data_IF_175906005374
#
_entry.id   IF_175906005374
#
_cell.length_a   1.000
_cell.length_b   1.000
_cell.length_c   1.000
_cell.angle_alpha   90.00
_cell.angle_beta   90.00
_cell.angle_gamma   90.00
#
_symmetry.space_group_name_H-M   'P 1'
#
loop_
_entity.id
_entity.type
_entity.pdbx_description
1 polymer ?
#
# COMPACT_ATOMS: atom_id res chain seq x y z
N UNK A 1 -12.36 -91.73 -17.68
CA UNK A 1 -10.84 -91.53 -18.58
C UNK A 1 -9.98 -90.07 -18.26
N UNK A 2 -9.46 -90.24 -17.67
CA UNK A 2 -7.63 -90.19 -18.43
C UNK A 2 -7.56 -88.33 -17.75
N UNK A 3 -7.06 -88.31 -17.08
CA UNK A 3 -5.94 -88.21 -16.50
C UNK A 3 -4.44 -86.86 -16.76
N UNK A 4 -3.98 -86.24 -15.80
CA UNK A 4 -2.88 -85.66 -15.97
C UNK A 4 -2.86 -84.53 -16.85
N UNK A 5 -1.50 -83.55 -16.18
CA UNK A 5 -0.30 -82.98 -14.67
C UNK A 5 -0.04 -81.63 -15.11
N UNK A 6 0.01 -81.09 -13.79
CA UNK A 6 1.08 -80.29 -13.17
C UNK A 6 2.01 -79.53 -14.19
N UNK A 7 2.64 -78.09 -13.41
CA UNK A 7 2.81 -77.44 -12.85
C UNK A 7 4.02 -76.20 -13.18
N UNK A 8 3.42 -74.83 -12.01
CA UNK A 8 4.04 -74.46 -11.36
C UNK A 8 5.52 -73.31 -12.21
N UNK A 9 5.78 -72.52 -11.47
CA UNK A 9 6.73 -71.56 -11.27
C UNK A 9 7.18 -70.67 -12.24
N UNK A 10 7.37 -69.11 -12.57
CA UNK A 10 7.44 -68.32 -11.44
C UNK A 10 7.69 -67.43 -11.28
N UNK A 11 7.60 -65.89 -10.90
CA UNK A 11 8.26 -65.18 -10.82
C UNK A 11 7.62 -63.88 -11.14
N UNK A 12 7.30 -62.54 -10.08
CA UNK A 12 7.58 -60.84 -10.25
C UNK A 12 7.43 -60.19 -11.89
N UNK A 13 6.54 -59.17 -11.98
CA UNK A 13 6.94 -58.02 -12.20
C UNK A 13 6.08 -57.11 -12.00
N UNK A 14 5.88 -56.23 -10.70
CA UNK A 14 5.29 -54.95 -10.90
C UNK A 14 5.41 -54.01 -11.91
N UNK A 15 4.43 -53.17 -12.75
CA UNK A 15 4.62 -51.83 -13.09
C UNK A 15 3.15 -51.67 -13.44
N UNK A 16 3.00 -50.76 -12.23
CA UNK A 16 1.61 -49.22 -13.03
C UNK A 16 2.11 -48.59 -14.02
N UNK A 17 1.26 -48.17 -14.52
CA UNK A 17 1.39 -47.05 -15.81
C UNK A 17 1.84 -45.65 -14.60
N UNK A 18 2.94 -44.92 -15.36
CA UNK A 18 2.78 -43.85 -14.83
C UNK A 18 1.63 -42.50 -14.79
N UNK A 19 0.96 -42.08 -13.93
CA UNK A 19 0.62 -41.09 -14.40
C UNK A 19 1.11 -40.18 -14.10
N UNK A 20 1.39 -39.19 -15.07
CA UNK A 20 2.19 -37.59 -15.81
C UNK A 20 1.62 -36.73 -14.74
N UNK A 21 2.17 -36.68 -13.89
CA UNK A 21 1.87 -35.50 -12.47
C UNK A 21 1.81 -34.17 -13.41
N UNK A 22 0.79 -33.77 -13.86
CA UNK A 22 0.18 -32.69 -14.31
C UNK A 22 0.35 -31.06 -12.80
N UNK A 23 2.02 -30.62 -12.82
CA UNK A 23 2.28 -29.94 -12.11
C UNK A 23 1.18 -28.66 -12.50
N UNK A 24 0.52 -28.35 -11.55
CA UNK A 24 -0.95 -27.08 -11.52
C UNK A 24 0.53 -25.90 -11.22
N UNK A 25 0.86 -25.65 -12.42
CA UNK A 25 1.38 -24.18 -12.25
C UNK A 25 0.01 -23.30 -11.54
N UNK A 26 -0.16 -23.07 -10.54
CA UNK A 26 -0.79 -21.88 -10.44
C UNK A 26 -0.43 -20.68 -10.67
N UNK A 27 -0.89 -19.87 -11.83
CA UNK A 27 -0.91 -18.81 -12.32
C UNK A 27 0.00 -17.82 -10.95
N UNK A 28 1.33 -17.72 -11.07
CA UNK A 28 2.21 -16.69 -10.11
C UNK A 28 0.97 -15.60 -9.72
N UNK A 29 0.65 -15.36 -8.63
CA UNK A 29 -0.19 -13.62 -8.60
C UNK A 29 0.82 -12.81 -8.97
N UNK A 30 0.38 -11.80 -9.99
CA UNK A 30 1.11 -10.83 -9.91
C UNK A 30 0.67 -9.61 -9.86
N UNK A 31 1.72 -8.95 -9.47
CA UNK A 31 1.11 -7.45 -9.17
C UNK A 31 1.72 -6.83 -10.54
N UNK A 32 -0.01 -5.83 -10.72
CA UNK A 32 -0.18 -5.07 -12.22
C UNK A 32 0.83 -3.84 -12.32
N UNK A 33 1.15 -3.69 -12.81
CA UNK A 33 2.12 -2.43 -13.36
C UNK A 33 1.93 -1.49 -13.97
N UNK A 34 0.76 -1.39 -14.88
CA UNK A 34 -0.18 -0.35 -14.98
C UNK A 34 -1.29 0.43 -14.12
N UNK A 35 -1.36 -0.09 -12.70
CA UNK A 35 -2.39 -0.35 -11.46
C UNK A 35 -1.14 0.24 -10.38
N UNK A 36 -1.57 1.38 -9.98
CA UNK A 36 -1.60 2.57 -9.01
C UNK A 36 -2.35 2.31 -7.56
N UNK A 37 -2.03 2.66 -6.42
CA UNK A 37 -2.60 3.30 -5.51
C UNK A 37 -1.69 3.83 -4.29
N UNK A 38 -3.07 5.31 -3.77
CA UNK A 38 -2.60 6.09 -3.52
C UNK A 38 -3.17 5.97 -1.87
N UNK A 39 -2.84 6.05 -0.62
CA UNK A 39 -3.19 6.30 0.59
C UNK A 39 -2.94 7.55 1.19
N UNK A 40 -3.64 8.15 1.71
CA UNK A 40 -3.15 9.43 2.25
C UNK A 40 -3.98 9.56 3.62
N UNK A 41 -3.05 9.14 4.66
CA UNK A 41 -3.55 9.66 6.30
C UNK A 41 -3.28 11.27 6.52
N UNK A 42 -4.03 11.64 6.88
CA UNK A 42 -4.46 13.06 7.52
C UNK A 42 -4.90 12.74 8.90
N UNK A 43 -3.92 12.94 10.11
CA UNK A 43 -4.02 12.52 11.40
C UNK A 43 -4.60 13.72 12.03
N UNK A 44 -5.01 14.04 13.40
CA UNK A 44 -5.81 14.96 13.98
C UNK A 44 -5.22 16.43 13.65
N UNK A 45 -6.19 16.87 13.04
CA UNK A 45 -6.13 18.42 12.90
C UNK A 45 -7.57 19.21 14.01
N UNK A 46 -6.69 19.43 14.78
CA UNK A 46 -6.93 20.64 16.25
C UNK A 46 -7.00 22.18 15.45
N UNK A 47 -6.05 22.41 15.20
CA UNK A 47 -5.77 23.94 14.51
C UNK A 47 -5.07 23.91 12.86
N UNK A 48 -5.67 25.42 12.62
CA UNK A 48 -5.07 25.95 11.69
C UNK A 48 -3.98 25.16 10.82
N UNK A 49 -2.80 25.34 11.86
CA UNK A 49 -1.24 25.03 11.38
C UNK A 49 -1.09 23.79 11.17
N UNK A 50 -1.93 22.64 11.79
CA UNK A 50 -1.87 21.45 11.41
C UNK A 50 -2.03 20.92 10.27
N UNK A 51 -3.68 21.45 9.44
CA UNK A 51 -4.04 21.18 8.34
C UNK A 51 -2.86 22.09 7.38
N UNK A 52 -2.03 23.00 7.83
CA UNK A 52 -1.11 23.45 6.87
C UNK A 52 0.44 22.46 6.79
N UNK A 53 0.47 22.17 7.47
CA UNK A 53 1.65 21.25 8.02
C UNK A 53 1.30 19.84 7.20
N UNK A 54 -0.07 19.11 7.73
CA UNK A 54 -0.74 18.28 6.56
C UNK A 54 -0.79 18.51 4.99
N UNK A 55 -1.30 19.70 4.75
CA UNK A 55 -1.09 19.75 3.20
C UNK A 55 0.64 19.73 2.38
N UNK A 56 1.30 20.27 3.27
CA UNK A 56 2.71 20.24 2.49
C UNK A 56 3.14 18.72 2.88
N UNK A 57 3.03 18.00 3.82
CA UNK A 57 3.15 16.43 3.75
C UNK A 57 2.66 15.59 2.64
N UNK A 58 1.29 15.84 2.23
CA UNK A 58 0.90 15.37 1.04
C UNK A 58 1.48 15.90 -0.14
N UNK A 59 1.75 17.25 -0.04
CA UNK A 59 2.27 18.09 -1.28
C UNK A 59 4.04 17.17 -1.89
N UNK A 60 5.04 17.13 -0.39
CA UNK A 60 6.07 16.37 -0.68
C UNK A 60 5.66 14.67 -0.77
N UNK A 61 4.97 14.16 -0.05
CA UNK A 61 4.72 12.48 -0.67
C UNK A 61 4.35 12.59 -2.17
N UNK A 62 3.76 13.35 -2.54
CA UNK A 62 3.04 13.04 -3.96
C UNK A 62 4.31 13.55 -4.98
N UNK A 63 5.24 14.62 -4.36
CA UNK A 63 6.09 15.17 -5.43
C UNK A 63 7.21 14.21 -5.80
N UNK A 64 7.13 13.45 -4.57
CA UNK A 64 8.14 12.28 -4.62
C UNK A 64 8.37 10.85 -4.97
N UNK A 65 6.57 10.72 -5.05
CA UNK A 65 6.18 9.79 -5.69
C UNK A 65 6.66 9.38 -7.08
N UNK A 66 8.20 8.78 -7.43
CA UNK A 66 9.07 8.23 -8.82
C UNK A 66 8.14 7.10 -9.12
N UNK A 67 6.50 7.51 -9.83
CA UNK A 67 5.89 7.00 -10.76
C UNK A 67 6.32 7.30 -12.64
N UNK A 68 6.08 7.12 -13.05
CA UNK A 68 6.49 7.20 -14.88
C UNK A 68 5.46 7.84 -15.09
N UNK A 69 5.15 8.96 -15.45
CA UNK A 69 3.85 10.17 -15.98
C UNK A 69 3.52 9.76 -17.10
N UNK A 70 4.54 8.33 -17.83
CA UNK A 70 3.92 7.68 -18.86
C UNK A 70 2.98 7.04 -18.41
N UNK A 71 2.74 6.33 -17.40
CA UNK A 71 1.92 5.14 -17.05
C UNK A 71 0.42 5.63 -16.04
N UNK A 72 0.77 6.79 -15.46
CA UNK A 72 -0.15 6.99 -14.37
C UNK A 72 0.04 8.92 -14.40
N UNK A 73 -1.13 9.29 -15.14
CA UNK A 73 -1.28 10.87 -15.25
C UNK A 73 -1.97 11.48 -14.13
N UNK A 74 -0.86 11.10 -13.10
CA UNK A 74 -1.15 11.47 -11.67
C UNK A 74 -2.34 12.88 -11.78
N UNK A 75 -2.27 13.65 -12.45
CA UNK A 75 -3.44 15.12 -12.23
C UNK A 75 -4.26 14.38 -12.81
N UNK A 76 -4.43 14.45 -13.95
CA UNK A 76 -5.70 13.59 -14.25
C UNK A 76 -6.84 12.63 -13.29
N UNK A 77 -6.11 11.73 -12.68
CA UNK A 77 -6.62 11.17 -11.54
C UNK A 77 -6.98 11.39 -10.29
N UNK A 78 -6.01 12.53 -10.06
CA UNK A 78 -6.27 13.03 -8.28
C UNK A 78 -7.68 14.15 -8.99
N UNK A 79 -8.02 14.89 -10.13
CA UNK A 79 -9.19 15.86 -10.57
C UNK A 79 -10.53 15.05 -10.67
N UNK A 80 -9.95 14.00 -11.03
CA UNK A 80 -11.42 12.51 -11.04
C UNK A 80 -11.72 12.24 -9.77
N UNK A 81 -10.45 12.15 -8.55
CA UNK A 81 -10.61 11.69 -7.62
C UNK A 81 -11.83 13.22 -6.64
N UNK A 82 -11.24 14.37 -7.14
CA UNK A 82 -12.31 15.51 -6.34
C UNK A 82 -13.29 15.58 -6.93
N UNK A 83 -13.80 15.06 -8.09
CA UNK A 83 -14.77 15.20 -8.97
C UNK A 83 -16.27 13.95 -8.11
N UNK A 84 -15.50 12.73 -8.01
CA UNK A 84 -16.28 11.74 -7.83
C UNK A 84 -15.87 10.55 -7.29
N UNK A 85 -15.43 10.91 -6.28
CA UNK A 85 -14.93 10.02 -4.93
C UNK A 85 -16.49 10.13 -4.30
N UNK A 86 -16.44 8.77 -2.97
CA UNK A 86 -17.49 8.49 -2.36
C UNK A 86 -16.84 8.61 -1.23
N UNK A 87 -17.73 9.40 0.03
CA UNK A 87 -17.01 9.49 1.00
C UNK A 87 -18.15 8.66 2.24
N UNK A 88 -17.29 8.24 2.73
CA UNK A 88 -17.89 7.13 3.89
C UNK A 88 -17.25 7.77 5.48
N UNK A 89 -18.63 7.39 6.03
CA UNK A 89 -18.21 8.51 7.39
C UNK A 89 -18.38 7.50 8.67
N UNK A 90 -17.43 7.47 9.49
CA UNK A 90 -17.58 6.99 10.48
C UNK A 90 -19.10 7.30 12.08
N UNK A 91 -19.76 6.72 12.27
CA UNK A 91 -20.22 7.27 13.54
C UNK A 91 -19.73 7.18 14.71
N UNK A 92 -18.76 6.42 15.07
CA UNK A 92 -17.95 6.21 16.53
C UNK A 92 -16.97 7.54 16.35
N UNK A 93 -16.43 7.21 15.47
CA UNK A 93 -15.17 8.02 15.45
C UNK A 93 -15.59 9.32 14.62
N UNK A 94 -15.65 10.71 15.66
CA UNK A 94 -15.97 12.10 15.40
C UNK A 94 -15.51 12.42 14.40
N UNK A 95 -16.22 12.94 12.91
CA UNK A 95 -15.25 13.85 12.05
C UNK A 95 -14.20 12.90 11.35
N UNK A 96 -14.58 11.19 11.61
CA UNK A 96 -13.21 10.58 10.72
C UNK A 96 -14.07 10.37 9.41
N UNK A 97 -13.57 10.62 8.38
CA UNK A 97 -13.74 10.66 6.66
C UNK A 97 -12.99 9.69 5.88
N UNK A 98 -14.04 8.70 4.97
CA UNK A 98 -12.70 7.88 4.30
C UNK A 98 -13.50 7.97 2.81
N UNK A 99 -12.48 9.28 2.06
CA UNK A 99 -12.63 9.18 0.44
C UNK A 99 -12.19 8.22 -0.24
N UNK A 100 -13.08 7.66 -1.28
CA UNK A 100 -12.59 7.14 -2.30
C UNK A 100 -13.34 7.24 -3.81
N UNK A 101 -12.08 6.62 -4.50
CA UNK A 101 -12.35 6.60 -5.71
C UNK A 101 -11.33 5.90 -6.42
N UNK A 102 -12.33 5.04 -7.03
CA UNK A 102 -10.97 3.77 -7.79
C UNK A 102 -11.43 4.52 -10.11
N UNK A 103 -10.51 4.32 -10.31
CA UNK A 103 -10.14 4.61 -11.52
C UNK A 103 -9.91 3.37 -12.36
N UNK A 104 -9.36 3.22 -13.88
CA UNK A 104 -8.72 1.93 -14.49
C UNK A 104 -7.32 2.07 -14.28
N UNK A 105 -6.75 3.09 -13.59
CA UNK A 105 -5.45 3.25 -13.36
C UNK A 105 -4.76 3.24 -12.22
N UNK A 106 -5.34 4.18 -11.05
CA UNK A 106 -5.44 4.68 -10.23
C UNK A 106 -6.58 4.10 -9.04
N UNK A 107 -6.14 3.70 -8.22
CA UNK A 107 -7.09 3.64 -6.56
C UNK A 107 -6.63 5.02 -5.68
N UNK A 108 -7.52 5.95 -5.18
CA UNK A 108 -7.42 6.40 -3.98
C UNK A 108 -8.25 6.52 -3.27
N UNK A 109 -7.26 6.54 -1.86
CA UNK A 109 -8.36 6.59 -0.78
C UNK A 109 -7.62 7.71 -0.07
N UNK A 110 -8.14 8.82 1.00
CA UNK A 110 -8.12 9.53 1.72
C UNK A 110 -8.86 9.82 2.79
N UNK A 111 -7.84 9.33 3.86
CA UNK A 111 -8.50 9.26 5.25
C UNK A 111 -8.26 10.53 6.26
N UNK A 112 -9.01 11.41 6.67
CA UNK A 112 -9.81 12.13 7.74
C UNK A 112 -10.11 11.71 8.83
N UNK A 113 -8.86 12.51 9.65
CA UNK A 113 -9.26 12.24 10.96
C UNK A 113 -9.59 10.87 11.61
N UNK A 114 -8.70 9.60 11.10
CA UNK A 114 -9.18 8.27 11.18
C UNK A 114 -8.76 7.87 12.74
N UNK A 115 -9.32 6.58 13.12
CA UNK A 115 -8.91 5.93 14.39
C UNK A 115 -7.38 4.73 13.65
N UNK A 116 -6.94 4.78 14.57
CA UNK A 116 -5.90 3.51 14.40
C UNK A 116 -6.10 2.22 14.04
N UNK A 117 -7.63 1.93 13.82
CA UNK A 117 -8.17 0.91 13.57
C UNK A 117 -8.30 1.25 12.24
N UNK A 118 -8.71 2.28 11.58
CA UNK A 118 -8.94 2.51 10.22
C UNK A 118 -7.78 2.43 9.71
N UNK A 119 -6.52 3.66 9.58
CA UNK A 119 -5.51 3.39 8.93
C UNK A 119 -5.19 2.08 8.93
N UNK A 120 -5.22 0.82 9.85
CA UNK A 120 -4.26 -0.20 10.27
C UNK A 120 -5.47 -1.46 8.68
N UNK A 121 -6.14 -0.84 8.55
CA UNK A 121 -7.53 -1.39 7.48
C UNK A 121 -7.06 -1.42 6.54
N UNK A 122 -6.92 0.28 6.01
CA UNK A 122 -6.98 0.44 4.51
C UNK A 122 -5.63 0.68 4.15
N UNK A 123 -4.48 0.00 5.22
CA UNK A 123 -3.19 -0.02 4.56
C UNK A 123 -3.47 -1.22 4.36
N UNK A 124 -3.74 -2.48 5.53
CA UNK A 124 -4.10 -3.73 4.80
C UNK A 124 -4.81 -3.78 3.08
N UNK A 125 -5.07 -3.36 2.92
CA UNK A 125 -6.17 -3.22 1.61
C UNK A 125 -5.28 -2.76 0.69
N UNK A 126 -4.51 -1.67 1.16
CA UNK A 126 -3.62 -1.50 0.24
C UNK A 126 -2.32 -2.47 -0.16
N UNK A 127 -1.88 -3.17 0.72
CA UNK A 127 -0.97 -4.15 0.62
C UNK A 127 -1.32 -4.98 -0.48
N UNK A 128 -2.38 -5.44 0.41
CA UNK A 128 -3.08 -6.45 -0.38
C UNK A 128 -4.01 -6.14 -1.96
N UNK A 129 -3.71 -5.15 -2.42
CA UNK A 129 -4.39 -5.07 -3.48
C UNK A 129 -3.41 -5.33 -4.83
N UNK A 130 -3.91 -5.44 -5.81
CA UNK A 130 -3.28 -5.80 -7.33
C UNK A 130 -2.25 -4.68 -7.71
N UNK A 131 -2.26 -3.54 -7.03
CA UNK A 131 -1.72 -2.67 -8.11
C UNK A 131 0.00 -2.97 -7.49
N UNK A 132 1.04 -2.17 -8.38
CA UNK A 132 2.33 -2.74 -8.22
C UNK A 132 3.08 -1.36 -7.45
N UNK A 133 2.69 -0.43 -7.74
CA UNK A 133 3.22 0.74 -7.17
C UNK A 133 2.08 1.23 -6.19
N UNK A 134 2.62 1.50 -5.48
CA UNK A 134 2.00 2.14 -3.96
C UNK A 134 2.75 3.18 -3.11
N UNK A 135 2.12 4.09 -2.64
CA UNK A 135 2.24 5.37 -2.35
C UNK A 135 1.52 5.03 -0.88
N UNK A 136 1.84 5.25 0.12
CA UNK A 136 1.46 5.52 1.78
C UNK A 136 1.97 7.13 2.14
N UNK A 137 1.44 7.81 2.57
CA UNK A 137 1.25 9.26 2.94
C UNK A 137 0.92 9.09 4.15
N UNK A 138 1.40 9.55 5.31
CA UNK A 138 1.16 9.90 6.82
C UNK A 138 1.52 11.10 7.00
N UNK A 139 0.11 12.07 7.01
CA UNK A 139 0.30 13.44 7.31
C UNK A 139 -0.67 13.97 8.54
N UNK A 140 0.21 15.28 9.16
CA UNK A 140 0.08 15.50 9.89
C UNK A 140 0.69 15.27 11.51
N UNK A 141 0.34 16.20 12.54
CA UNK A 141 0.80 15.99 14.09
C UNK A 141 1.36 14.54 13.99
N UNK A 142 2.96 14.61 14.39
CA UNK A 142 3.27 13.47 15.27
C UNK A 142 4.16 13.71 16.16
N UNK A 143 4.30 12.70 17.13
CA UNK A 143 4.93 12.77 18.24
C UNK A 143 6.86 12.58 18.16
N UNK A 144 7.45 13.91 18.94
CA UNK A 144 8.57 14.36 18.99
C UNK A 144 9.41 12.57 18.75
N UNK A 145 9.36 12.40 19.90
CA UNK A 145 10.33 10.79 20.06
C UNK A 145 9.86 9.76 19.40
N UNK A 146 9.36 9.14 18.71
CA UNK A 146 8.59 7.90 17.83
C UNK A 146 8.09 8.31 17.23
N UNK A 147 7.77 9.60 16.36
CA UNK A 147 7.17 9.96 14.98
C UNK A 147 5.73 9.44 14.84
N UNK A 148 5.14 8.98 15.90
CA UNK A 148 3.77 8.43 15.85
C UNK A 148 3.09 9.24 14.99
N UNK A 149 1.99 9.08 14.13
CA UNK A 149 1.38 9.77 13.55
C UNK A 149 -0.02 10.04 14.61
N UNK A 150 -0.67 11.12 15.55
CA UNK A 150 -1.54 11.34 15.76
C UNK A 150 -2.82 11.41 15.41
N UNK A 151 -3.32 10.41 16.02
CA UNK A 151 -4.68 10.36 15.11
C UNK A 151 -6.06 10.48 15.45
N UNK A 152 -7.14 10.83 15.36
CA UNK A 152 -8.13 11.23 16.20
C UNK A 152 -8.82 10.19 17.05
N UNK A 153 -8.18 8.99 17.17
CA UNK A 153 -8.48 8.05 18.61
C UNK A 153 -7.17 7.08 18.01
N UNK A 154 -6.17 7.06 19.38
CA UNK A 154 -4.85 6.48 19.09
C UNK A 154 -3.76 7.03 17.94
N UNK A 155 -2.68 6.48 17.71
CA UNK A 155 -1.67 6.83 16.90
C UNK A 155 -1.41 6.01 16.22
N UNK A 156 -0.38 6.08 14.72
CA UNK A 156 0.09 5.16 13.96
C UNK A 156 1.40 5.21 13.78
N UNK A 157 2.09 4.21 14.62
CA UNK A 157 3.43 3.75 14.51
C UNK A 157 4.60 3.17 13.32
N UNK A 158 5.45 3.31 13.17
CA UNK A 158 6.28 2.22 12.43
C UNK A 158 6.18 0.95 12.81
N UNK A 159 5.68 0.68 14.05
CA UNK A 159 5.34 -0.99 14.65
C UNK A 159 3.92 -1.68 14.26
N UNK A 160 3.16 -0.10 14.59
CA UNK A 160 1.67 -0.70 13.96
C UNK A 160 1.78 -0.92 12.25
N UNK A 161 2.75 -0.15 11.67
CA UNK A 161 2.86 -0.33 9.82
C UNK A 161 3.56 -1.57 10.08
N UNK A 162 4.32 -2.15 11.10
CA UNK A 162 5.04 -3.65 11.04
C UNK A 162 4.13 -4.97 11.02
N UNK A 163 3.96 -4.42 12.28
CA UNK A 163 2.32 -5.17 12.58
C UNK A 163 1.64 -6.19 11.48
N UNK A 164 1.02 -5.00 10.37
CA UNK A 164 -0.15 -5.37 9.55
C UNK A 164 0.95 -6.71 8.69
N UNK A 165 1.86 -7.29 8.23
CA UNK A 165 2.97 -7.86 7.93
C UNK A 165 3.27 -9.06 8.02
N UNK A 166 3.12 -8.89 9.74
CA UNK A 166 2.44 -10.13 10.34
C UNK A 166 1.56 -10.99 10.59
N UNK A 167 0.40 -10.45 9.59
CA UNK A 167 -1.17 -10.86 9.62
C UNK A 167 -0.61 -12.13 8.48
N UNK A 168 -1.43 -12.79 9.06
CA UNK A 168 -1.39 -14.31 7.98
C UNK A 168 -1.30 -14.44 6.77
N UNK A 169 -2.70 -13.91 6.93
CA UNK A 169 -3.71 -13.22 5.17
C UNK A 169 -2.41 -12.48 4.37
N UNK A 170 -1.58 -11.51 4.78
CA UNK A 170 -0.95 -10.68 4.24
C UNK A 170 0.48 -11.60 3.67
N UNK A 171 1.07 -11.99 4.93
CA UNK A 171 2.08 -13.14 5.11
C UNK A 171 1.96 -14.17 3.84
N UNK A 172 0.83 -14.38 3.67
CA UNK A 172 0.42 -15.67 3.08
C UNK A 172 0.69 -15.15 1.34
N UNK A 173 -0.36 -13.97 1.15
CA UNK A 173 -0.17 -13.75 -0.28
C UNK A 173 0.77 -12.80 -0.73
N UNK A 174 1.66 -12.30 0.29
CA UNK A 174 2.98 -11.91 -0.34
C UNK A 174 4.08 -12.82 -0.51
N UNK A 175 4.00 -14.07 -0.21
CA UNK A 175 4.59 -15.32 0.00
C UNK A 175 4.84 -15.78 -1.20
N UNK A 176 3.35 -15.64 -2.12
CA UNK A 176 3.26 -16.44 -3.33
C UNK A 176 3.47 -15.65 -4.44
N UNK A 177 4.12 -14.63 -4.28
CA UNK A 177 4.70 -13.58 -5.41
C UNK A 177 5.75 -13.81 -6.02
N UNK A 178 5.99 -13.92 -6.87
CA UNK A 178 7.93 -14.38 -7.56
C UNK A 178 8.55 -13.24 -7.32
N UNK A 179 9.70 -13.08 -6.59
CA UNK A 179 10.21 -12.19 -6.29
C UNK A 179 10.36 -10.83 -7.31
N UNK A 180 10.74 -11.01 -8.51
CA UNK A 180 10.78 -10.82 -9.36
C UNK A 180 9.69 -9.59 -10.12
N UNK A 181 8.49 -9.61 -9.00
CA UNK A 181 6.87 -8.50 -9.50
C UNK A 181 6.69 -8.15 -8.38
N UNK A 182 7.24 -8.27 -7.39
CA UNK A 182 7.43 -7.28 -5.88
C UNK A 182 6.46 -6.34 -6.09
N UNK A 183 5.82 -5.60 -5.15
CA UNK A 183 5.12 -4.71 -5.45
C UNK A 183 6.15 -3.60 -4.85
N UNK A 184 6.08 -2.29 -5.52
CA UNK A 184 6.76 -1.35 -4.52
C UNK A 184 6.26 -0.60 -3.85
N UNK A 185 6.05 -0.39 -2.76
CA UNK A 185 5.44 0.86 -1.72
C UNK A 185 6.68 1.78 -1.10
N UNK A 186 6.11 3.01 -1.67
CA UNK A 186 6.93 4.12 -1.21
C UNK A 186 5.90 5.03 0.07
N UNK A 187 6.57 4.98 1.17
CA UNK A 187 6.51 5.57 3.04
C UNK A 187 6.81 7.01 2.58
N UNK A 188 5.74 8.01 2.77
CA UNK A 188 6.34 9.47 3.20
C UNK A 188 5.60 9.70 4.65
N UNK A 189 6.51 9.24 5.26
CA UNK A 189 6.87 9.54 6.34
C UNK A 189 7.21 10.60 7.62
N UNK A 190 7.05 10.76 8.42
CA UNK A 190 7.63 12.27 9.15
C UNK A 190 9.05 11.63 9.42
N UNK A 191 9.89 12.84 8.90
CA UNK A 191 11.45 12.87 9.35
C UNK A 191 12.22 12.67 10.80
N UNK A 192 11.31 12.24 11.66
CA UNK A 192 12.09 11.39 12.71
C UNK A 192 11.57 10.69 13.66
N UNK A 193 11.89 10.26 14.94
CA UNK A 193 11.22 8.85 15.60
C UNK A 193 11.84 7.41 14.69
N UNK A 194 11.03 6.84 14.58
CA UNK A 194 10.98 5.52 14.75
C UNK A 194 11.42 5.20 12.89
N UNK A 195 10.57 6.32 12.57
CA UNK A 195 10.41 5.89 11.07
C UNK A 195 12.25 6.31 10.04
N UNK A 196 12.70 7.45 10.57
CA UNK A 196 13.80 7.51 10.13
C UNK A 196 14.92 6.74 10.68
N UNK A 197 14.30 6.04 11.43
CA UNK A 197 15.62 4.90 12.20
C UNK A 197 15.40 3.21 11.64
N UNK A 198 14.15 3.47 11.21
CA UNK A 198 13.85 2.03 10.95
C UNK A 198 14.70 1.39 9.73
N UNK A 199 15.37 1.61 9.53
CA UNK A 199 16.30 0.84 8.39
C UNK A 199 15.53 0.17 6.87
N UNK A 200 14.38 0.61 6.74
CA UNK A 200 13.48 -0.20 6.06
C UNK A 200 14.24 -0.91 4.63
N UNK A 201 14.81 -0.38 4.22
CA UNK A 201 15.62 -0.52 3.15
C UNK A 201 16.60 -1.94 3.26
N UNK A 202 17.08 -2.39 4.59
CA UNK A 202 17.31 -3.81 5.38
C UNK A 202 16.54 -4.68 5.87
N UNK A 203 15.18 -4.30 5.78
CA UNK A 203 14.15 -5.13 6.54
C UNK A 203 13.80 -6.45 6.00
N UNK A 204 14.00 -7.35 6.90
CA UNK A 204 12.99 -8.77 6.40
C UNK A 204 11.73 -8.60 5.68
N UNK A 205 10.84 -7.03 5.46
CA UNK A 205 10.06 -7.23 4.24
C UNK A 205 10.53 -6.95 3.27
N UNK A 206 11.84 -6.28 3.09
CA UNK A 206 11.92 -6.50 1.53
C UNK A 206 12.17 -7.26 0.74
N UNK A 207 12.11 -8.51 1.38
CA UNK A 207 11.99 -10.20 0.63
C UNK A 207 10.74 -10.76 0.18
N UNK A 208 9.56 -9.70 0.36
CA UNK A 208 8.29 -9.71 0.08
C UNK A 208 7.55 -8.41 -0.67
N UNK A 209 7.94 -7.08 -0.40
CA UNK A 209 7.47 -6.24 -1.33
C UNK A 209 8.49 -5.29 -1.06
N UNK A 210 8.83 -4.22 -1.92
CA UNK A 210 10.02 -3.19 -2.12
C UNK A 210 9.47 -2.68 -1.55
N UNK A 211 9.76 -1.86 -0.24
CA UNK A 211 9.81 -0.81 0.73
C UNK A 211 10.83 0.75 0.27
N UNK A 212 10.69 1.82 0.25
CA UNK A 212 11.72 2.62 0.23
C UNK A 212 10.80 4.05 0.78
N UNK A 213 11.66 4.55 1.69
CA UNK A 213 11.36 6.05 2.39
C UNK A 213 11.63 6.68 1.49
N UNK A 214 10.68 7.80 1.59
CA UNK A 214 11.08 9.22 0.95
C UNK A 214 12.04 10.00 1.37
N UNK A 215 12.70 10.02 0.96
CA UNK A 215 14.44 10.87 1.89
C UNK A 215 14.12 12.26 1.20
N UNK A 216 14.07 13.07 1.99
CA UNK A 216 13.90 14.08 1.50
C UNK A 216 15.42 15.10 1.42
N UNK A 217 16.50 14.58 0.61
CA UNK A 217 17.54 15.08 0.42
C UNK A 217 18.07 15.36 -1.18
N UNK A 218 16.87 15.36 -1.88
CA UNK A 218 17.06 15.86 -3.22
C UNK A 218 17.26 17.34 -3.73
N UNK A 219 17.76 18.05 -3.25
CA UNK A 219 17.60 19.77 -3.47
C UNK A 219 16.15 20.31 -3.90
N UNK A 220 15.98 21.31 -2.80
CA UNK A 220 14.95 22.44 -3.22
C UNK A 220 16.14 23.44 -4.30
N UNK A 221 15.76 23.03 -5.27
CA UNK A 221 15.97 23.73 -6.54
C UNK A 221 14.49 24.12 -6.93
N UNK A 222 14.50 25.36 -6.62
CA UNK A 222 12.69 26.12 -6.92
C UNK A 222 13.04 25.94 -8.66
N UNK A 223 12.60 24.87 -9.22
CA UNK A 223 11.52 25.01 -10.61
C UNK A 223 9.98 25.07 -10.41
N UNK A 224 10.14 26.80 -10.71
CA UNK A 224 8.59 27.11 -11.37
C UNK A 224 8.58 25.49 -12.05
N UNK A 225 6.90 25.37 -12.14
CA UNK A 225 6.56 24.47 -13.44
C UNK A 225 7.06 22.89 -13.38
N UNK A 226 6.56 22.17 -12.21
CA UNK A 226 7.15 20.66 -12.40
C UNK A 226 5.28 20.28 -12.76
N UNK A 227 4.91 19.33 -13.45
CA UNK A 227 3.66 18.78 -13.43
C UNK A 227 3.00 18.38 -12.23
N UNK A 228 3.86 17.69 -11.24
CA UNK A 228 2.89 17.91 -9.72
C UNK A 228 2.71 18.44 -9.27
N UNK A 229 2.26 20.03 -9.94
CA UNK A 229 2.46 21.07 -8.80
C UNK A 229 0.41 21.29 -8.61
N UNK A 230 -0.31 20.40 -10.23
CA UNK A 230 -1.34 20.34 -10.25
C UNK A 230 -2.33 19.53 -9.52
N UNK A 231 -1.54 18.05 -9.72
CA UNK A 231 -1.97 17.43 -8.77
C UNK A 231 -2.05 17.87 -7.34
N UNK A 232 -0.80 18.31 -6.95
CA UNK A 232 -1.06 18.77 -5.49
C UNK A 232 -2.23 19.89 -5.10
N UNK A 233 -2.06 20.69 -6.14
CA UNK A 233 -3.09 21.74 -6.10
C UNK A 233 -5.10 20.89 -5.90
N UNK A 234 -5.47 19.93 -6.31
CA UNK A 234 -6.25 19.17 -6.98
C UNK A 234 -6.65 18.75 -5.26
N UNK A 235 -5.79 18.08 -4.67
CA UNK A 235 -6.35 17.73 -3.20
C UNK A 235 -5.81 18.16 -2.14
N UNK A 236 -5.31 19.35 -2.05
CA UNK A 236 -5.13 20.36 -1.19
C UNK A 236 -6.62 21.18 -1.39
N UNK A 237 -7.10 21.57 -1.84
CA UNK A 237 -8.62 21.89 -2.48
C UNK A 237 -9.59 21.38 -1.80
N UNK A 238 -9.07 20.10 -2.17
CA UNK A 238 -10.44 18.88 -1.86
C UNK A 238 -10.54 18.73 -0.15
N UNK A 239 -9.26 18.53 -0.05
CA UNK A 239 -8.90 18.58 1.50
C UNK A 239 -9.09 19.69 2.91
N UNK A 240 -9.03 20.98 2.20
CA UNK A 240 -9.29 22.19 2.81
C UNK A 240 -10.82 22.21 2.83
N UNK A 241 -11.38 21.79 1.69
CA UNK A 241 -12.92 22.47 1.88
C UNK A 241 -13.45 21.17 2.60
N UNK A 242 -12.80 20.08 2.92
CA UNK A 242 -13.84 19.18 3.40
C UNK A 242 -13.15 19.42 5.11
N UNK A 243 -12.43 20.33 5.60
CA UNK A 243 -12.08 20.41 7.27
C UNK A 243 -12.89 21.96 7.40
N UNK A 244 -13.36 22.43 6.48
CA UNK A 244 -13.72 24.03 6.45
C UNK A 244 -15.45 23.75 6.35
N UNK A 245 -16.15 22.26 6.41
CA UNK A 245 -17.13 21.66 6.41
C UNK A 245 -17.58 21.02 7.22
#
# INVERSE_FOLDING_TARGET
>A
MTALVQSADAMETLYAPSHVGAASSSPSQHFNDAKFYLLVVIGEVVAEEHLKCAIADIEKGIRSWDTNLIDCNLDQELKLFVSRHSARFSADVRGQRILHHKSNVLETVVLINPSDEAVSTEVRLMVSDTSRNKLLILSGQCTENTGELILQTGSFSFYNFIDIFTDQEIGELLSTIHPANKANLTLSCPDQGDWKNSNLDKHNLQDFINMKLNSSHQHQVVFSSSPSHVATYSLEVEVTQLFLR
#
